data_IF_872040427022
#
_entry.id   IF_872040427022
#
_cell.length_a   1.000
_cell.length_b   1.000
_cell.length_c   1.000
_cell.angle_alpha   90.00
_cell.angle_beta   90.00
_cell.angle_gamma   90.00
#
_symmetry.space_group_name_H-M   'P 1'
#
loop_
_entity.id
_entity.type
_entity.pdbx_description
1 polymer ?
#
# COMPACT_ATOMS: atom_id res chain seq x y z
N UNK A 1 11.89 7.42 -11.37
CA UNK A 1 11.32 7.52 -13.00
C UNK A 1 10.13 6.20 -12.74
N UNK A 2 9.35 6.59 -13.25
CA UNK A 2 8.18 5.67 -13.23
C UNK A 2 8.65 4.44 -13.41
N UNK A 3 7.82 2.92 -13.07
CA UNK A 3 8.16 1.93 -12.91
C UNK A 3 8.05 1.83 -14.82
N UNK A 4 8.92 1.90 -15.52
CA UNK A 4 8.27 1.19 -16.97
C UNK A 4 8.66 -0.31 -17.50
N UNK A 5 9.36 -0.73 -16.76
CA UNK A 5 8.73 -2.62 -17.34
C UNK A 5 7.68 -3.10 -16.84
N UNK A 6 7.05 -3.67 -17.30
CA UNK A 6 5.80 -4.82 -17.42
C UNK A 6 6.48 -5.71 -16.29
N UNK A 7 5.63 -6.00 -14.93
CA UNK A 7 5.95 -7.28 -14.25
C UNK A 7 6.03 -8.81 -15.65
N UNK A 8 7.01 -9.88 -15.15
CA UNK A 8 6.63 -11.34 -15.82
C UNK A 8 5.22 -11.56 -14.80
N UNK A 9 4.74 -12.59 -15.31
CA UNK A 9 3.46 -13.41 -15.28
C UNK A 9 3.69 -13.63 -13.47
N UNK A 10 2.56 -14.02 -12.83
CA UNK A 10 2.22 -14.21 -11.34
C UNK A 10 3.62 -13.24 -10.56
N UNK A 11 3.69 -11.56 -11.39
CA UNK A 11 4.55 -10.71 -10.82
C UNK A 11 4.34 -9.76 -10.37
N UNK A 12 4.40 -8.80 -9.40
CA UNK A 12 4.24 -7.54 -9.58
C UNK A 12 5.84 -6.74 -9.34
N UNK A 13 5.74 -5.15 -9.48
CA UNK A 13 7.05 -4.38 -9.15
C UNK A 13 6.07 -3.23 -8.33
N UNK A 14 7.14 -2.98 -6.91
CA UNK A 14 6.74 -1.97 -6.15
C UNK A 14 7.70 -1.11 -5.91
N UNK A 15 8.19 0.15 -5.80
CA UNK A 15 8.68 1.10 -4.78
C UNK A 15 8.42 1.73 -4.05
N UNK A 16 9.28 1.82 -3.04
CA UNK A 16 8.86 3.33 -1.86
C UNK A 16 9.29 4.58 -1.94
N UNK A 17 8.39 5.25 -2.16
CA UNK A 17 9.16 6.57 -2.95
C UNK A 17 9.27 7.83 -2.23
N UNK A 18 8.58 7.85 -0.06
CA UNK A 18 8.69 8.14 0.37
C UNK A 18 9.14 7.50 2.02
N UNK A 19 9.45 8.70 2.68
CA UNK A 19 9.36 7.95 4.42
C UNK A 19 8.01 7.49 5.00
N UNK A 20 6.98 7.60 4.28
CA UNK A 20 5.44 7.43 5.06
C UNK A 20 5.16 6.34 4.08
N UNK A 21 3.43 5.99 4.09
CA UNK A 21 3.50 4.79 3.11
C UNK A 21 3.53 4.81 1.64
N UNK A 22 3.91 5.55 1.28
CA UNK A 22 3.78 6.20 -0.53
C UNK A 22 4.49 4.73 -1.33
N UNK A 23 3.80 4.22 -1.67
CA UNK A 23 4.25 3.07 -2.74
C UNK A 23 3.72 3.12 -3.98
N UNK A 24 4.72 2.71 -5.09
CA UNK A 24 3.86 2.60 -6.79
C UNK A 24 3.73 1.17 -6.49
N UNK A 25 2.69 0.95 -6.78
CA UNK A 25 2.58 -0.48 -7.20
C UNK A 25 2.54 -0.42 -8.88
N UNK A 26 2.92 -1.57 -9.24
CA UNK A 26 2.63 -2.09 -10.84
C UNK A 26 2.12 -3.77 -10.85
N UNK A 27 1.05 -4.09 -11.08
CA UNK A 27 0.82 -5.12 -11.96
C UNK A 27 0.89 -5.51 -13.43
N UNK A 28 0.69 -6.77 -14.12
CA UNK A 28 1.14 -6.43 -15.40
C UNK A 28 0.06 -5.18 -16.25
N UNK A 29 -1.03 -5.09 -15.80
CA UNK A 29 -1.92 -4.17 -16.57
C UNK A 29 -2.36 -2.97 -16.12
N UNK A 30 -1.92 -2.41 -14.48
CA UNK A 30 -2.06 -1.20 -14.18
C UNK A 30 -0.89 -0.89 -13.07
N UNK A 31 -0.88 0.53 -13.18
CA UNK A 31 0.24 1.46 -12.18
C UNK A 31 -0.74 1.83 -11.12
N UNK A 32 -0.37 1.95 -9.87
CA UNK A 32 -1.02 2.20 -8.84
C UNK A 32 -0.06 3.23 -7.90
N UNK A 33 -0.66 4.34 -7.82
CA UNK A 33 0.47 5.25 -6.45
C UNK A 33 -0.86 5.42 -5.34
N UNK A 34 -0.14 4.79 -4.37
CA UNK A 34 -0.54 4.18 -3.05
C UNK A 34 0.08 5.68 -1.89
N UNK A 35 -1.06 6.38 -1.39
CA UNK A 35 -0.87 7.86 -0.44
C UNK A 35 0.41 8.47 -0.98
N UNK A 36 0.06 9.19 -2.27
CA UNK A 36 1.54 9.82 -2.56
C UNK A 36 1.45 11.30 -2.23
N UNK A 37 2.32 11.70 -1.17
CA UNK A 37 2.85 12.60 -0.52
C UNK A 37 4.27 12.91 -0.90
N UNK A 38 4.85 13.79 -0.87
CA UNK A 38 6.42 14.19 -0.53
C UNK A 38 6.84 13.67 -1.85
N UNK A 39 6.26 13.66 -3.31
CA UNK A 39 6.94 13.36 -4.29
C UNK A 39 6.28 14.34 -5.23
N UNK A 40 7.19 14.19 -6.90
CA UNK A 40 6.84 14.90 -8.02
C UNK A 40 5.74 14.54 -8.63
N UNK A 41 5.32 15.78 -9.27
CA UNK A 41 3.50 15.16 -9.96
C UNK A 41 4.13 14.23 -11.33
N UNK A 42 5.57 14.34 -11.81
CA UNK A 42 6.27 13.88 -13.02
C UNK A 42 6.46 12.53 -12.56
N UNK A 43 6.66 12.16 -11.68
CA UNK A 43 6.32 10.61 -10.43
C UNK A 43 5.54 10.04 -10.80
N UNK A 44 4.39 10.63 -11.15
CA UNK A 44 3.13 10.32 -10.88
C UNK A 44 2.53 10.11 -12.58
N UNK A 45 3.04 10.84 -13.13
CA UNK A 45 2.58 10.85 -14.70
C UNK A 45 2.13 9.59 -15.30
N UNK A 46 2.46 8.71 -15.05
CA UNK A 46 2.06 7.19 -15.55
C UNK A 46 1.34 6.28 -14.49
N UNK A 47 0.82 6.56 -13.62
CA UNK A 47 -0.27 5.64 -12.99
C UNK A 47 -1.74 5.51 -13.57
N UNK A 48 -2.02 4.84 -13.38
CA UNK A 48 -3.89 4.80 -13.64
C UNK A 48 -4.43 4.75 -12.58
N UNK A 49 -4.15 4.93 -11.43
CA UNK A 49 -5.11 4.49 -10.30
C UNK A 49 -4.46 5.37 -9.19
N UNK A 50 -4.68 5.91 -8.23
CA UNK A 50 -4.41 7.19 -6.95
C UNK A 50 -5.36 6.19 -6.34
N UNK A 51 -4.56 5.47 -5.05
CA UNK A 51 -5.37 5.12 -4.06
C UNK A 51 -4.95 5.65 -2.55
N UNK A 52 -6.20 5.96 -1.90
CA UNK A 52 -5.94 7.27 -0.32
C UNK A 52 -6.80 6.54 0.44
N UNK A 53 -5.56 5.95 1.25
CA UNK A 53 -5.85 5.41 2.55
C UNK A 53 -6.58 6.18 3.79
N UNK A 54 -6.31 7.48 3.96
CA UNK A 54 -6.88 8.70 4.94
C UNK A 54 -6.60 9.78 4.44
N UNK A 55 -7.17 10.81 5.34
CA UNK A 55 -7.08 12.12 5.04
C UNK A 55 -5.93 12.85 6.23
N UNK A 56 -4.72 12.08 6.86
CA UNK A 56 -3.93 12.86 7.23
C UNK A 56 -2.71 13.12 6.02
N UNK A 57 -2.08 14.13 6.74
CA UNK A 57 -0.99 14.97 5.25
C UNK A 57 0.27 14.54 5.31
N UNK A 58 0.20 12.83 6.26
CA UNK A 58 1.22 12.26 5.16
C UNK A 58 0.95 10.98 4.15
N UNK A 59 -0.30 10.70 4.15
CA UNK A 59 -1.12 10.31 3.40
C UNK A 59 -1.74 10.54 2.28
N UNK A 60 -2.28 12.04 2.03
CA UNK A 60 -2.95 12.71 1.36
C UNK A 60 -2.83 14.59 1.09
N UNK A 61 -2.22 15.01 -0.07
CA UNK A 61 -1.67 15.97 -0.44
C UNK A 61 -2.67 16.32 -1.44
N UNK A 62 -4.00 16.94 -1.35
CA UNK A 62 -5.15 17.48 -2.18
C UNK A 62 -4.82 18.14 -3.30
N UNK A 63 -3.72 19.33 -3.71
CA UNK A 63 -2.63 19.39 -4.07
C UNK A 63 -2.14 18.60 -5.54
N UNK A 64 -1.32 17.85 -4.97
CA UNK A 64 -0.73 16.46 -5.23
C UNK A 64 -1.50 15.88 -6.75
N UNK A 65 -2.12 15.18 -5.71
CA UNK A 65 -3.27 14.33 -6.11
C UNK A 65 -4.46 14.81 -7.61
N UNK A 66 -4.38 16.22 -7.24
CA UNK A 66 -5.09 17.16 -8.50
C UNK A 66 -4.61 17.43 -9.47
N UNK A 67 -3.23 17.53 -9.62
CA UNK A 67 -1.86 17.96 -10.21
C UNK A 67 -1.47 16.29 -11.28
N UNK A 68 -1.62 15.44 -10.30
CA UNK A 68 -1.38 14.52 -10.71
C UNK A 68 -2.08 13.68 -11.81
N UNK A 69 -3.71 13.89 -11.16
CA UNK A 69 -5.25 13.59 -12.06
C UNK A 69 -4.94 14.31 -13.53
N UNK A 70 -4.32 15.12 -13.57
CA UNK A 70 -4.32 16.37 -14.78
C UNK A 70 -3.86 15.44 -15.63
N UNK A 71 -2.42 15.43 -15.08
CA UNK A 71 -1.56 14.90 -15.76
C UNK A 71 -1.22 13.42 -16.76
N UNK A 72 -1.70 12.72 -15.42
CA UNK A 72 -1.80 11.02 -15.93
C UNK A 72 -3.51 10.61 -16.63
N UNK A 73 -4.23 11.39 -16.25
CA UNK A 73 -5.94 11.15 -16.38
C UNK A 73 -6.62 10.22 -15.47
N UNK A 74 -5.76 9.41 -14.19
CA UNK A 74 -5.75 8.19 -13.41
C UNK A 74 -7.38 8.59 -12.66
N UNK A 75 -7.79 6.84 -12.57
CA UNK A 75 -9.09 7.28 -11.49
C UNK A 75 -8.67 7.13 -10.24
N UNK A 76 -8.70 8.25 -9.08
CA UNK A 76 -8.49 7.73 -8.07
C UNK A 76 -9.60 7.08 -6.85
N UNK A 77 -9.31 6.55 -6.16
CA UNK A 77 -9.85 5.77 -5.58
C UNK A 77 -9.47 5.87 -3.77
N UNK A 78 -10.82 6.52 -2.87
CA UNK A 78 -10.26 6.92 -1.69
C UNK A 78 -11.25 6.74 -0.48
N UNK A 79 -10.80 6.95 0.62
CA UNK A 79 -12.07 7.21 1.75
C UNK A 79 -12.87 8.27 1.64
N UNK A 80 -14.29 8.06 2.77
CA UNK A 80 -15.03 9.30 2.10
C UNK A 80 -14.21 10.86 2.32
N UNK A 81 -13.40 10.68 3.46
CA UNK A 81 -12.65 11.88 3.98
C UNK A 81 -11.89 12.69 2.89
N UNK A 82 -11.17 11.94 2.40
CA UNK A 82 -10.33 12.71 1.21
C UNK A 82 -11.02 12.74 0.02
N UNK A 83 -11.92 11.58 -0.17
CA UNK A 83 -12.72 12.18 -1.57
C UNK A 83 -13.97 13.52 -1.31
N UNK A 84 -14.31 13.48 -0.24
CA UNK A 84 -14.87 15.08 0.12
C UNK A 84 -14.02 16.05 -0.21
N UNK A 85 -12.79 16.05 0.10
CA UNK A 85 -11.86 17.15 -0.35
C UNK A 85 -11.94 17.81 -1.86
N UNK A 86 -12.14 15.99 -2.28
CA UNK A 86 -10.86 16.01 -3.96
C UNK A 86 -12.35 16.57 -4.81
N UNK A 87 -13.48 16.25 -4.25
CA UNK A 87 -15.32 16.01 -5.00
C UNK A 87 -15.46 17.30 -5.80
N UNK A 88 -15.18 18.83 -5.03
CA UNK A 88 -15.22 20.08 -6.17
C UNK A 88 -14.22 19.78 -7.40
N UNK A 89 -13.21 19.68 -7.31
CA UNK A 89 -12.24 19.39 -8.10
C UNK A 89 -11.24 18.23 -8.97
N UNK A 90 -11.70 17.39 -9.10
CA UNK A 90 -11.88 15.89 -9.47
C UNK A 90 -13.40 15.74 -10.52
N UNK A 91 -12.93 14.91 -12.03
CA UNK A 91 -14.14 14.85 -12.35
C UNK A 91 -15.03 13.36 -11.76
N UNK A 92 -16.39 13.78 -11.59
CA UNK A 92 -16.81 12.69 -11.18
C UNK A 92 -17.08 10.95 -11.79
N UNK A 93 -16.36 10.94 -12.90
CA UNK A 93 -16.09 9.97 -13.47
C UNK A 93 -14.34 9.04 -12.92
N UNK A 94 -13.71 10.19 -12.57
CA UNK A 94 -12.52 10.04 -11.82
C UNK A 94 -12.67 9.84 -10.70
N UNK A 95 -13.36 9.77 -9.65
CA UNK A 95 -13.30 9.94 -8.46
C UNK A 95 -13.88 8.71 -7.75
N UNK A 96 -13.67 7.89 -7.02
CA UNK A 96 -14.86 6.82 -6.93
C UNK A 96 -14.36 6.77 -4.92
N UNK A 97 -15.46 6.53 -3.85
CA UNK A 97 -15.45 6.50 -2.84
C UNK A 97 -15.23 4.87 -2.65
N UNK A 98 -14.20 4.72 -1.90
CA UNK A 98 -14.40 3.41 -0.91
C UNK A 98 -14.30 3.12 0.27
N UNK A 99 -15.58 2.27 0.91
CA UNK A 99 -15.35 2.04 2.71
C UNK A 99 -15.06 0.44 2.89
N UNK A 100 -14.67 0.15 4.44
CA UNK A 100 -14.22 -0.98 4.46
C UNK A 100 -15.13 -1.67 4.49
N UNK A 101 -14.68 -2.96 4.03
CA UNK A 101 -15.99 -3.89 3.17
C UNK A 101 -15.93 -3.94 1.72
N UNK A 102 -15.90 -2.88 1.23
CA UNK A 102 -16.27 -2.69 -0.12
C UNK A 102 -14.86 -2.96 -1.30
N UNK A 103 -15.01 -3.74 -2.18
CA UNK A 103 -14.23 -4.17 -3.46
C UNK A 103 -14.81 -2.89 -5.16
N UNK A 104 -13.54 -2.94 -5.16
CA UNK A 104 -13.73 -2.26 -6.75
C UNK A 104 -12.78 -2.51 -7.64
N UNK A 105 -13.34 -3.18 -9.08
CA UNK A 105 -12.77 -3.90 -10.21
C UNK A 105 -12.11 -2.51 -11.12
N UNK A 106 -10.81 -2.89 -11.30
CA UNK A 106 -10.35 -2.03 -12.53
C UNK A 106 -9.73 -2.96 -13.05
N UNK A 107 -10.40 -3.26 -14.44
CA UNK A 107 -9.82 -4.44 -15.31
C UNK A 107 -10.13 -5.56 -14.49
N UNK A 108 -9.06 -6.27 -14.70
CA UNK A 108 -8.96 -7.36 -13.96
C UNK A 108 -8.55 -7.67 -12.39
N UNK A 109 -7.83 -6.36 -11.71
CA UNK A 109 -7.25 -5.91 -10.99
C UNK A 109 -8.73 -5.70 -9.54
N UNK A 110 -8.38 -6.58 -8.28
CA UNK A 110 -9.67 -6.28 -7.39
C UNK A 110 -8.45 -5.18 -6.28
N UNK A 111 -8.99 -3.94 -5.67
CA UNK A 111 -9.13 -3.55 -4.74
C UNK A 111 -10.42 -3.44 -3.56
N UNK A 112 -9.61 -4.02 -2.72
CA UNK A 112 -10.36 -4.15 -1.16
C UNK A 112 -10.23 -3.30 -0.40
N UNK A 113 -11.10 -2.74 0.23
CA UNK A 113 -10.60 -1.76 1.96
C UNK A 113 -11.20 -2.57 2.71
N UNK A 114 -10.46 -2.48 3.74
CA UNK A 114 -10.68 -3.48 4.95
C UNK A 114 -10.05 -2.65 6.26
N UNK A 115 -10.19 -2.88 7.17
CA UNK A 115 -10.01 -2.60 8.82
C UNK A 115 -8.57 -2.25 8.41
N UNK A 116 -8.45 -0.51 9.16
CA UNK A 116 -7.95 -0.16 9.61
C UNK A 116 -7.58 0.14 10.71
N UNK A 117 -6.46 -0.35 12.23
CA UNK A 117 -6.67 0.03 13.38
C UNK A 117 -6.16 1.43 13.64
N UNK A 118 -6.29 2.86 13.24
CA UNK A 118 -5.99 3.97 13.35
C UNK A 118 -7.27 4.88 13.67
N UNK A 119 -6.42 6.29 14.25
CA UNK A 119 -7.12 7.13 15.08
C UNK A 119 -7.46 8.37 13.55
N UNK A 120 -8.50 7.96 12.40
CA UNK A 120 -8.69 8.64 11.51
C UNK A 120 -10.13 8.73 11.33
N UNK A 121 -11.09 9.44 10.05
CA UNK A 121 -12.49 9.91 10.36
C UNK A 121 -12.64 8.39 9.58
N UNK A 122 -12.29 7.67 8.61
CA UNK A 122 -12.61 6.98 7.73
C UNK A 122 -11.28 6.03 7.15
N UNK A 123 -10.29 5.21 7.97
CA UNK A 123 -8.98 5.09 7.46
C UNK A 123 -9.45 3.91 6.91
N UNK A 124 -8.39 3.30 5.64
CA UNK A 124 -8.88 1.89 5.03
C UNK A 124 -7.12 1.42 5.09
N UNK A 125 -6.86 0.23 5.11
CA UNK A 125 -6.35 -0.55 4.61
C UNK A 125 -6.52 -1.06 3.33
N UNK A 126 -5.54 -1.29 2.58
CA UNK A 126 -5.83 -1.90 1.13
C UNK A 126 -5.30 -3.46 0.89
N UNK A 127 -5.94 -4.47 0.19
CA UNK A 127 -6.11 -5.62 -0.72
C UNK A 127 -6.15 -5.59 -1.96
N UNK A 128 -4.67 -5.66 -2.60
CA UNK A 128 -4.81 -5.62 -3.94
C UNK A 128 -4.30 -6.68 -4.91
N UNK A 129 -5.61 -7.16 -5.10
CA UNK A 129 -4.90 -8.67 -5.82
C UNK A 129 -4.74 -8.23 -7.64
N UNK A 130 -3.98 -8.38 -8.35
CA UNK A 130 -3.33 -8.57 -9.49
C UNK A 130 -4.24 -9.37 -10.69
N UNK A 131 -4.22 -9.07 -11.56
CA UNK A 131 -4.95 -10.33 -12.59
C UNK A 131 -4.44 -11.74 -12.55
N UNK A 132 -2.96 -12.02 -11.91
CA UNK A 132 -2.07 -13.22 -11.82
C UNK A 132 -2.58 -13.53 -10.56
N UNK A 133 -3.34 -12.58 -9.81
CA UNK A 133 -3.70 -13.06 -8.65
C UNK A 133 -2.59 -13.04 -7.27
N UNK A 134 -1.63 -12.48 -7.32
CA UNK A 134 -0.79 -11.92 -6.76
C UNK A 134 -1.25 -11.01 -6.18
N UNK A 135 -1.33 -11.38 -4.18
CA UNK A 135 -2.02 -10.38 -3.40
C UNK A 135 -0.97 -9.83 -2.40
N UNK A 136 -1.30 -8.36 -2.39
CA UNK A 136 -0.40 -7.07 -1.54
C UNK A 136 -0.99 -6.73 -0.49
N UNK A 137 -0.83 -6.77 0.56
CA UNK A 137 -1.64 -6.09 2.13
C UNK A 137 -0.64 -4.83 1.97
N UNK A 138 -1.85 -3.05 1.48
CA UNK A 138 -0.71 -2.23 2.35
C UNK A 138 -1.68 -1.86 3.29
N UNK A 139 -0.97 -1.60 4.49
CA UNK A 139 -1.91 -1.56 6.28
C UNK A 139 -1.60 0.09 6.18
N UNK A 140 -1.22 0.68 5.59
CA UNK A 140 -1.01 2.08 6.17
C UNK A 140 -1.06 2.84 7.03
N UNK A 141 -1.13 2.99 8.49
CA UNK A 141 -1.24 3.44 9.83
C UNK A 141 -1.90 2.46 10.51
N UNK A 142 -2.09 1.33 10.21
CA UNK A 142 -3.18 0.28 11.09
C UNK A 142 -1.96 -0.13 12.39
N UNK A 143 -1.89 0.08 13.00
CA UNK A 143 -1.65 -0.90 14.19
C UNK A 143 -2.08 -2.18 14.36
N UNK A 144 -1.29 -3.34 14.80
CA UNK A 144 -2.16 -4.74 14.67
C UNK A 144 -3.38 -4.58 15.32
N UNK A 145 -4.00 -5.75 15.11
CA UNK A 145 -5.47 -6.36 15.78
C UNK A 145 -5.94 -7.89 15.67
N UNK A 146 -6.51 -8.32 16.53
CA UNK A 146 -6.84 -9.41 16.51
C UNK A 146 -6.79 -10.22 15.20
N UNK A 147 -8.37 -9.59 14.49
CA UNK A 147 -8.77 -9.79 13.50
C UNK A 147 -7.95 -9.92 11.74
N UNK A 148 -6.93 -9.70 11.79
CA UNK A 148 -5.53 -9.94 11.18
C UNK A 148 -5.14 -10.80 10.86
N UNK A 149 -5.67 -11.91 11.74
CA UNK A 149 -5.43 -13.48 11.74
C UNK A 149 -5.96 -14.00 11.40
N UNK A 150 -7.18 -13.96 11.16
CA UNK A 150 -8.21 -14.54 9.87
C UNK A 150 -8.47 -13.66 8.68
N UNK A 151 -8.09 -12.43 8.69
CA UNK A 151 -7.52 -12.29 7.14
C UNK A 151 -6.47 -12.90 6.53
N UNK A 152 -5.20 -12.82 7.21
CA UNK A 152 -4.19 -13.90 6.65
C UNK A 152 -4.61 -14.79 6.49
N UNK A 153 -5.23 -15.74 6.92
CA UNK A 153 -5.94 -17.34 6.30
C UNK A 153 -6.77 -16.92 5.46
N UNK A 154 -7.78 -16.41 5.51
CA UNK A 154 -8.91 -16.15 4.17
C UNK A 154 -7.75 -15.50 2.89
N UNK A 155 -7.37 -14.40 3.16
CA UNK A 155 -6.97 -13.81 1.50
C UNK A 155 -5.48 -14.04 1.32
N UNK A 156 -4.55 -15.16 2.32
CA UNK A 156 -3.43 -15.26 1.66
C UNK A 156 -2.33 -14.79 0.80
N UNK A 157 -1.85 -13.74 1.47
CA UNK A 157 -1.04 -12.40 0.86
C UNK A 157 0.41 -13.35 0.73
N UNK A 158 0.57 -12.57 -0.26
CA UNK A 158 1.73 -12.76 -1.22
C UNK A 158 3.06 -11.85 -0.22
N UNK A 159 2.36 -10.60 0.13
CA UNK A 159 3.37 -9.65 0.35
C UNK A 159 2.41 -8.69 1.34
N UNK A 160 2.89 -8.40 2.29
CA UNK A 160 2.94 -7.46 3.48
C UNK A 160 3.50 -6.38 3.81
N UNK A 161 3.24 -5.08 3.48
CA UNK A 161 3.68 -3.97 4.41
C UNK A 161 3.36 -3.79 5.44
N UNK A 162 4.38 -3.71 6.43
CA UNK A 162 4.38 -3.24 7.51
C UNK A 162 4.59 -2.57 8.26
N UNK A 163 4.13 -1.01 9.42
CA UNK A 163 4.19 0.15 9.81
C UNK A 163 5.05 -0.15 11.08
N UNK A 164 6.29 0.65 10.86
CA UNK A 164 7.11 0.51 11.78
C UNK A 164 7.97 1.44 12.91
N UNK A 165 7.28 2.35 12.14
CA UNK A 165 7.68 3.84 12.91
C UNK A 165 6.36 5.00 12.34
N UNK A 166 6.35 5.94 12.55
CA UNK A 166 6.23 7.57 12.48
C UNK A 166 4.87 7.38 13.09
N UNK A 167 3.69 6.33 12.59
CA UNK A 167 2.34 6.68 13.30
C UNK A 167 2.86 6.46 15.02
N UNK A 168 1.34 7.05 15.49
CA UNK A 168 1.27 6.91 16.92
C UNK A 168 1.45 5.36 17.48
N UNK A 169 2.47 5.01 18.50
CA UNK A 169 2.21 3.19 19.12
C UNK A 169 2.73 2.83 18.05
N UNK A 170 3.13 3.09 16.76
CA UNK A 170 3.58 2.33 15.59
C UNK A 170 4.90 2.12 16.30
N UNK A 171 5.93 0.72 16.09
CA UNK A 171 7.36 0.60 16.42
C UNK A 171 7.54 -1.01 15.36
N UNK A 172 8.78 -1.44 15.56
CA UNK A 172 9.64 -2.87 14.99
C UNK A 172 8.53 -4.05 15.46
N UNK A 173 8.07 -3.72 16.62
CA UNK A 173 7.40 -5.19 17.41
C UNK A 173 5.86 -5.22 16.82
N UNK A 174 5.46 -3.70 16.51
CA UNK A 174 3.58 -3.78 16.30
C UNK A 174 3.69 -3.93 14.76
N UNK A 175 4.86 -3.90 13.98
CA UNK A 175 4.94 -4.09 12.81
C UNK A 175 5.12 -6.17 12.18
N UNK A 176 5.76 -6.40 13.28
CA UNK A 176 6.05 -7.94 13.39
C UNK A 176 4.88 -8.48 13.80
N UNK A 177 4.19 -8.04 14.56
CA UNK A 177 2.48 -8.77 15.35
C UNK A 177 1.78 -8.26 14.10
N UNK A 178 1.65 -7.68 12.71
CA UNK A 178 1.31 -7.07 11.77
C UNK A 178 1.63 -8.55 11.00
N UNK A 179 2.84 -8.84 10.64
CA UNK A 179 3.21 -9.97 10.42
C UNK A 179 2.98 -11.30 10.58
N UNK A 180 3.10 -11.54 11.99
CA UNK A 180 2.79 -12.65 12.73
C UNK A 180 1.31 -13.50 12.56
N UNK A 181 0.87 -11.89 12.54
CA UNK A 181 -1.03 -12.55 12.41
C UNK A 181 -1.11 -12.93 10.89
N UNK A 182 -0.48 -12.17 10.09
CA UNK A 182 -1.06 -12.38 8.83
C UNK A 182 -0.01 -13.48 7.77
N UNK A 183 0.95 -13.81 8.20
CA UNK A 183 1.70 -15.15 8.09
C UNK A 183 1.91 -15.24 6.52
N UNK A 184 2.71 -14.03 6.01
CA UNK A 184 2.60 -14.19 4.72
C UNK A 184 3.98 -14.44 4.18
N UNK A 185 4.33 -15.00 2.80
CA UNK A 185 6.14 -15.33 2.27
C UNK A 185 6.46 -14.05 2.42
N UNK A 186 6.08 -13.16 2.29
CA UNK A 186 7.16 -11.55 2.13
C UNK A 186 6.44 -10.52 2.47
N UNK A 187 7.33 -9.80 3.99
CA UNK A 187 7.15 -8.61 4.34
C UNK A 187 8.09 -7.58 3.95
N UNK A 188 7.41 -6.28 3.84
CA UNK A 188 8.25 -5.17 3.84
C UNK A 188 7.86 -4.03 4.81
N UNK A 189 9.37 -3.89 5.63
CA UNK A 189 9.03 -2.87 6.94
C UNK A 189 8.92 -0.95 5.81
N UNK A 190 8.20 -0.71 6.26
CA UNK A 190 8.06 0.90 5.81
C UNK A 190 7.11 1.89 6.59
N UNK A 191 6.73 3.06 6.46
CA UNK A 191 5.92 3.98 7.37
C UNK A 191 6.95 4.35 8.34
N UNK A 192 8.48 4.79 8.19
CA UNK A 192 9.44 5.06 8.93
C UNK A 192 10.54 5.84 8.53
N UNK A 193 11.29 6.50 8.92
CA UNK A 193 12.45 7.39 8.73
C UNK A 193 13.81 7.11 9.56
N UNK A 194 13.36 5.75 10.18
CA UNK A 194 14.62 5.27 11.24
C UNK A 194 14.98 3.53 10.54
N UNK A 195 15.87 3.75 9.67
CA UNK A 195 17.09 2.42 9.08
C UNK A 195 16.92 1.80 10.36
N UNK A 196 17.44 2.05 11.54
CA UNK A 196 17.17 1.28 12.70
C UNK A 196 16.17 0.47 12.46
N UNK A 197 14.94 0.74 13.04
CA UNK A 197 13.62 0.25 13.09
C UNK A 197 13.56 -0.88 11.69
N UNK A 198 13.79 -0.52 10.85
CA UNK A 198 13.74 -1.39 9.70
C UNK A 198 14.86 -2.82 10.57
N UNK A 199 16.24 -2.96 10.05
CA UNK A 199 16.85 -3.59 10.90
C UNK A 199 16.24 -4.20 12.28
N UNK A 200 15.65 -3.77 13.30
CA UNK A 200 15.01 -4.77 14.08
C UNK A 200 13.64 -5.41 13.73
N UNK A 201 13.03 -4.89 12.82
CA UNK A 201 11.90 -5.45 12.22
C UNK A 201 12.35 -6.80 11.47
N UNK A 202 13.12 -6.78 10.97
CA UNK A 202 13.98 -7.79 9.97
C UNK A 202 14.68 -8.31 10.94
N UNK A 203 15.44 -8.17 11.92
CA UNK A 203 15.90 -9.30 12.86
C UNK A 203 15.03 -9.79 13.69
N UNK A 204 13.44 -9.53 14.18
CA UNK A 204 12.37 -10.14 14.34
C UNK A 204 12.13 -11.04 13.59
N UNK A 205 12.08 -10.96 12.44
CA UNK A 205 11.21 -11.86 11.02
C UNK A 205 12.10 -12.81 10.89
N UNK A 206 13.57 -12.47 10.97
CA UNK A 206 14.58 -13.51 10.78
C UNK A 206 14.53 -14.73 11.98
N UNK A 207 14.18 -14.33 13.43
CA UNK A 207 14.23 -14.96 14.78
C UNK A 207 12.94 -15.42 14.64
N UNK A 208 11.66 -15.52 14.31
CA UNK A 208 10.66 -15.15 15.07
C UNK A 208 10.07 -16.04 14.03
N UNK A 209 9.97 -15.94 12.56
CA UNK A 209 9.29 -15.87 11.71
C UNK A 209 10.13 -17.03 9.59
N UNK A 210 11.09 -17.30 10.48
CA UNK A 210 12.32 -18.11 9.48
C UNK A 210 11.40 -18.52 8.14
N UNK A 211 10.45 -18.54 7.94
CA UNK A 211 9.87 -19.11 6.58
C UNK A 211 9.06 -17.92 5.89
N UNK A 212 9.37 -16.31 6.48
CA UNK A 212 9.04 -15.26 5.72
C UNK A 212 10.27 -14.34 5.28
N UNK A 213 10.26 -14.30 4.58
CA UNK A 213 11.19 -13.49 3.57
C UNK A 213 10.95 -11.73 4.59
N UNK A 214 11.95 -11.29 4.31
CA UNK A 214 12.04 -9.79 4.63
C UNK A 214 12.90 -8.84 3.91
N UNK A 215 11.97 -7.58 2.85
CA UNK A 215 12.71 -7.24 1.83
C UNK A 215 13.06 -5.80 3.08
N UNK A 216 13.72 -5.36 3.59
CA UNK A 216 14.45 -3.59 3.82
C UNK A 216 14.42 -2.90 2.81
N UNK A 217 13.68 -2.24 2.19
CA UNK A 217 13.36 -1.37 0.97
C UNK A 217 14.39 0.46 0.99
N UNK A 218 14.98 0.65 0.02
CA UNK A 218 15.57 1.51 -0.08
C UNK A 218 14.64 2.83 -0.80
N UNK A 219 14.49 3.95 -0.73
CA UNK A 219 13.66 4.82 -1.31
C UNK A 219 13.92 4.91 -2.77
N UNK A 220 12.86 4.71 -3.73
CA UNK A 220 13.35 5.00 -5.11
C UNK A 220 13.83 4.17 -5.83
N UNK A 221 13.93 2.59 -5.20
CA UNK A 221 14.39 1.21 -5.50
C UNK A 221 12.93 0.53 -5.68
N UNK A 222 13.42 -0.15 -7.15
CA UNK A 222 12.28 -0.72 -7.74
C UNK A 222 12.61 -1.96 -7.46
N UNK A 223 11.34 -3.19 -6.53
CA UNK A 223 11.82 -4.31 -6.46
C UNK A 223 10.89 -5.00 -7.18
N UNK A 224 11.04 -6.45 -7.67
CA UNK A 224 10.27 -7.70 -8.27
C UNK A 224 9.77 -8.57 -7.04
N UNK A 225 8.52 -8.80 -7.22
CA UNK A 225 8.53 -9.42 -6.16
C UNK A 225 7.40 -10.97 -6.96
N UNK A 226 7.60 -11.97 -7.07
CA UNK A 226 6.95 -13.01 -7.73
C UNK A 226 6.12 -14.10 -7.02
N UNK A 227 5.12 -14.45 -7.12
CA UNK A 227 4.01 -15.14 -6.41
C UNK A 227 4.71 -16.37 -6.00
N UNK A 228 5.43 -17.31 -5.36
CA UNK A 228 5.61 -18.80 -5.25
C UNK A 228 4.35 -19.95 -5.81
N UNK A 229 4.38 -20.22 -7.10
CA UNK A 229 3.86 -21.23 -7.64
C UNK A 229 4.30 -22.77 -6.48
N UNK A 230 3.11 -23.02 -6.15
CA UNK A 230 3.42 -24.41 -5.37
C UNK A 230 3.02 -25.25 -6.26
#
# INVERSE_FOLDING_TARGET
MAIQKIPEKNAVFFEWFNHYSGILLKTPTKTFAIDPVDVKVNHLKNVDIILLTHEHYDHFDSHLVKESQKVSNCTIIADPASAFQLKPHIPIDKLQVIRIGDTIKVGEVSIKAAKCNHQARYPNTYIITSEDGVKVYHTADSLPFPELAKMGLDEKFDLVFCSVGITKNASPESGFEIARLTKPPLVVPYHTNSPTDQKIFQQLIKRELPRTACIVPEINKIYQISKKVN
#
